data_IF_756247139726
#
_entry.id   IF_756247139726
#
_cell.length_a   1.000
_cell.length_b   1.000
_cell.length_c   1.000
_cell.angle_alpha   90.00
_cell.angle_beta   90.00
_cell.angle_gamma   90.00
#
_symmetry.space_group_name_H-M   'P 1'
#
loop_
_entity.id
_entity.type
_entity.pdbx_description
1 polymer ?
#
# COMPACT_ATOMS: atom_id res chain seq x y z
N UNK A 1 16.52 -5.60 12.91
CA UNK A 1 17.69 -6.40 13.57
C UNK A 1 18.36 -7.20 13.02
N UNK A 2 19.52 -7.59 13.01
CA UNK A 2 20.13 -8.88 12.45
C UNK A 2 19.22 -10.55 12.32
N UNK A 3 19.11 -10.90 11.41
CA UNK A 3 18.70 -12.53 11.88
C UNK A 3 19.77 -12.80 12.25
N UNK A 4 20.25 -12.94 13.11
CA UNK A 4 21.58 -13.26 14.23
C UNK A 4 21.48 -14.22 14.70
N UNK A 5 21.98 -15.11 14.93
CA UNK A 5 22.48 -16.53 16.01
C UNK A 5 21.76 -16.36 17.25
N UNK A 6 21.24 -16.78 17.50
CA UNK A 6 20.14 -16.90 18.93
C UNK A 6 20.84 -17.86 19.72
N UNK A 7 21.06 -17.57 20.89
CA UNK A 7 22.13 -18.32 21.90
C UNK A 7 20.82 -19.41 22.21
N UNK A 8 21.50 -20.88 22.05
CA UNK A 8 20.73 -21.79 22.73
C UNK A 8 19.21 -22.08 21.70
N UNK A 9 18.70 -21.40 20.73
CA UNK A 9 17.75 -21.87 19.77
C UNK A 9 17.88 -23.32 19.31
N UNK A 10 16.98 -24.35 19.36
CA UNK A 10 16.80 -25.80 19.66
C UNK A 10 17.16 -25.74 17.83
N UNK A 11 17.44 -26.64 16.99
CA UNK A 11 16.99 -27.20 15.92
C UNK A 11 16.15 -28.05 16.00
N UNK A 12 14.74 -27.28 14.88
CA UNK A 12 13.90 -28.43 14.96
C UNK A 12 13.95 -29.61 13.94
N UNK A 13 15.06 -29.75 13.54
CA UNK A 13 15.57 -31.09 12.32
C UNK A 13 16.95 -31.33 12.85
N UNK A 14 17.07 -31.98 13.94
CA UNK A 14 18.56 -31.98 14.47
C UNK A 14 19.17 -33.43 13.43
N UNK A 15 20.21 -32.94 13.24
CA UNK A 15 20.82 -34.02 11.83
C UNK A 15 21.56 -35.07 11.95
N UNK A 16 21.85 -35.20 13.53
CA UNK A 16 22.79 -36.38 14.16
C UNK A 16 21.55 -37.28 14.08
N UNK A 17 19.94 -37.39 14.03
CA UNK A 17 19.26 -38.12 14.15
C UNK A 17 18.47 -38.83 13.17
N UNK A 18 18.72 -37.70 12.02
CA UNK A 18 18.97 -38.09 10.72
C UNK A 18 19.42 -38.63 9.71
N UNK A 19 21.07 -39.23 10.44
CA UNK A 19 21.55 -39.95 9.81
C UNK A 19 21.54 -41.49 10.01
N UNK A 20 22.36 -42.21 8.50
CA UNK A 20 21.78 -43.85 8.72
C UNK A 20 22.70 -44.23 10.90
N UNK A 21 22.48 -44.94 10.95
CA UNK A 21 22.77 -45.50 12.51
C UNK A 21 24.15 -45.57 12.37
N UNK A 22 24.84 -46.26 11.71
CA UNK A 22 26.06 -46.00 12.03
C UNK A 22 27.03 -44.78 12.53
N UNK A 23 25.79 -43.42 12.40
CA UNK A 23 26.52 -42.37 12.31
C UNK A 23 25.99 -42.03 13.66
N UNK A 24 25.02 -41.98 13.53
CA UNK A 24 23.64 -41.92 14.77
C UNK A 24 24.41 -42.42 16.21
N UNK A 25 24.86 -43.63 16.22
CA UNK A 25 25.02 -43.90 17.47
C UNK A 25 26.74 -43.45 17.66
N UNK A 26 27.26 -42.73 16.99
CA UNK A 26 28.67 -42.16 16.83
C UNK A 26 28.73 -40.63 17.91
N UNK A 27 29.55 -40.74 18.68
CA UNK A 27 30.09 -39.50 19.67
C UNK A 27 30.39 -37.78 18.83
N UNK A 28 31.28 -38.43 17.96
CA UNK A 28 32.23 -37.61 16.76
C UNK A 28 31.19 -36.76 16.24
N UNK A 29 30.54 -37.60 15.28
CA UNK A 29 29.24 -37.59 14.27
C UNK A 29 28.21 -37.04 14.84
N UNK A 30 27.83 -37.18 16.13
CA UNK A 30 27.07 -36.20 17.22
C UNK A 30 27.32 -34.95 17.73
N UNK A 31 28.18 -34.72 18.15
CA UNK A 31 28.68 -33.29 18.38
C UNK A 31 29.30 -32.45 17.23
N UNK A 32 29.77 -33.43 16.11
CA UNK A 32 29.73 -32.40 14.58
C UNK A 32 28.56 -31.70 14.45
N UNK A 33 27.19 -32.75 14.44
CA UNK A 33 26.02 -32.54 13.74
C UNK A 33 25.64 -31.00 14.85
N UNK A 34 25.59 -31.44 15.77
CA UNK A 34 24.92 -30.66 16.89
C UNK A 34 25.55 -28.93 16.74
N UNK A 35 27.10 -29.09 16.14
CA UNK A 35 27.39 -27.78 15.87
C UNK A 35 26.66 -27.09 14.56
N UNK A 36 26.69 -28.24 13.86
CA UNK A 36 25.89 -27.31 12.46
C UNK A 36 24.32 -27.04 12.74
N UNK A 37 23.68 -27.76 13.53
CA UNK A 37 22.62 -27.35 14.18
C UNK A 37 22.17 -26.10 14.82
N UNK A 38 23.03 -25.97 15.40
CA UNK A 38 23.54 -24.60 16.09
C UNK A 38 23.36 -23.32 15.04
N UNK A 39 23.98 -23.72 13.98
CA UNK A 39 23.85 -22.60 12.63
C UNK A 39 23.07 -22.48 11.97
N UNK A 40 22.61 -23.72 11.41
CA UNK A 40 21.12 -23.57 11.19
C UNK A 40 19.61 -23.54 11.61
N UNK A 41 19.73 -23.60 12.96
CA UNK A 41 18.80 -23.35 14.14
C UNK A 41 17.87 -21.97 13.09
N UNK A 42 18.50 -21.10 13.79
CA UNK A 42 18.14 -19.81 12.87
C UNK A 42 17.30 -19.19 11.40
N UNK A 43 18.05 -20.17 10.80
CA UNK A 43 17.49 -20.15 8.92
C UNK A 43 16.25 -21.01 9.27
N UNK A 44 16.33 -21.88 9.53
CA UNK A 44 15.29 -23.07 10.21
C UNK A 44 14.16 -22.36 10.79
N UNK A 45 14.24 -21.69 11.46
CA UNK A 45 13.01 -21.01 12.40
C UNK A 45 12.66 -19.78 11.52
N UNK A 46 13.41 -19.26 10.99
CA UNK A 46 12.72 -18.43 9.68
C UNK A 46 11.99 -18.53 8.75
N UNK A 47 12.15 -19.93 8.04
CA UNK A 47 11.33 -20.52 7.02
C UNK A 47 10.13 -21.35 7.41
N UNK A 48 10.13 -21.78 8.91
CA UNK A 48 9.36 -22.53 9.74
C UNK A 48 7.98 -21.17 9.61
N UNK A 49 8.35 -19.85 10.06
CA UNK A 49 7.88 -18.82 10.11
C UNK A 49 7.47 -17.87 9.21
N UNK A 50 8.15 -18.21 7.47
CA UNK A 50 8.02 -17.34 6.53
C UNK A 50 6.98 -17.18 5.97
N UNK A 51 5.64 -17.87 6.31
CA UNK A 51 4.43 -16.57 5.97
C UNK A 51 4.32 -15.74 6.89
N UNK A 52 4.90 -15.57 8.25
CA UNK A 52 4.48 -14.28 8.91
C UNK A 52 5.13 -13.25 8.17
N UNK A 53 6.18 -13.66 7.26
CA UNK A 53 6.47 -12.45 6.79
C UNK A 53 6.19 -11.65 5.63
N UNK A 54 5.22 -12.69 5.04
CA UNK A 54 4.34 -12.00 3.55
C UNK A 54 2.85 -11.61 4.44
N UNK A 55 2.69 -11.64 5.49
CA UNK A 55 1.89 -11.15 6.31
C UNK A 55 2.42 -9.77 7.24
N UNK A 56 1.69 -8.33 6.66
CA UNK A 56 2.41 -7.03 7.10
C UNK A 56 2.11 -7.10 8.46
N UNK A 57 0.99 -7.44 9.00
CA UNK A 57 0.64 -7.35 10.11
C UNK A 57 1.40 -8.08 11.50
N UNK A 58 2.63 -8.98 10.93
CA UNK A 58 3.09 -10.36 11.35
C UNK A 58 5.03 -9.83 10.81
N UNK A 59 5.06 -9.39 9.78
CA UNK A 59 6.14 -9.23 9.10
C UNK A 59 6.88 -7.79 10.17
N UNK A 60 8.13 -8.63 10.49
CA UNK A 60 9.07 -7.56 11.36
C UNK A 60 9.60 -6.44 10.48
N UNK A 61 9.59 -5.36 10.97
CA UNK A 61 9.74 -4.07 10.77
C UNK A 61 10.99 -3.66 9.63
N UNK A 62 11.84 -4.36 9.36
CA UNK A 62 12.85 -4.17 8.94
C UNK A 62 12.61 -5.06 7.62
N UNK A 63 12.19 -5.79 7.41
CA UNK A 63 11.60 -6.02 6.23
C UNK A 63 10.37 -5.64 5.24
N UNK A 64 9.42 -5.06 5.91
CA UNK A 64 8.19 -4.15 5.99
C UNK A 64 8.58 -3.26 4.32
N UNK A 65 9.90 -2.62 4.49
CA UNK A 65 10.26 -2.07 3.30
C UNK A 65 10.37 -2.79 1.83
N UNK A 66 10.93 -4.04 2.18
CA UNK A 66 11.20 -4.77 1.12
C UNK A 66 9.83 -5.31 0.59
N UNK A 67 8.81 -5.82 0.72
CA UNK A 67 7.34 -6.29 1.08
C UNK A 67 6.94 -5.15 0.02
N UNK A 68 7.12 -4.00 1.15
CA UNK A 68 6.51 -2.68 0.65
C UNK A 68 6.67 -2.41 -1.13
N UNK A 69 8.06 -2.91 -1.58
CA UNK A 69 8.99 -2.46 -2.64
C UNK A 69 8.30 -3.81 -4.07
N UNK A 70 8.20 -5.17 -3.70
CA UNK A 70 7.45 -6.17 -3.96
C UNK A 70 6.32 -5.74 -4.65
N UNK A 71 5.04 -5.29 -3.66
CA UNK A 71 3.52 -5.20 -3.67
C UNK A 71 3.92 -3.77 -4.69
N UNK A 72 4.31 -2.89 -4.52
CA UNK A 72 4.55 -1.72 -5.24
C UNK A 72 3.90 -0.35 -4.26
N UNK A 73 3.96 -0.60 -2.90
CA UNK A 73 3.62 0.47 -2.18
C UNK A 73 4.32 1.23 -1.65
N UNK A 74 4.06 2.27 -2.09
CA UNK A 74 5.07 3.69 -1.56
C UNK A 74 4.99 4.09 -0.31
N UNK A 75 5.62 3.39 0.69
CA UNK A 75 5.92 3.74 1.71
C UNK A 75 6.99 4.99 2.47
N UNK A 76 6.16 6.11 3.12
CA UNK A 76 7.37 6.65 3.63
C UNK A 76 8.06 6.58 5.21
N UNK A 77 8.92 6.79 5.18
CA UNK A 77 9.73 5.91 6.63
C UNK A 77 9.46 6.96 7.80
N UNK A 78 8.51 8.10 7.74
CA UNK A 78 8.59 9.13 8.41
C UNK A 78 6.93 8.67 8.94
N UNK A 79 6.50 7.64 8.34
CA UNK A 79 5.12 7.08 8.82
C UNK A 79 5.10 6.45 10.15
N UNK A 80 3.90 6.44 10.84
CA UNK A 80 4.18 5.44 11.83
C UNK A 80 3.94 3.81 11.59
N UNK A 81 4.57 3.04 11.93
CA UNK A 81 4.86 1.86 11.90
C UNK A 81 3.21 0.95 11.40
N UNK A 82 2.36 1.65 12.22
CA UNK A 82 0.85 1.02 11.95
C UNK A 82 0.12 1.47 10.15
N UNK A 83 0.40 2.68 10.42
CA UNK A 83 0.30 3.27 8.81
C UNK A 83 0.66 2.52 7.70
N UNK A 84 2.21 2.38 7.66
CA UNK A 84 2.91 1.84 6.80
C UNK A 84 2.55 0.22 6.75
N UNK A 85 2.01 -0.27 7.60
CA UNK A 85 1.54 -1.67 7.29
C UNK A 85 0.07 -1.79 6.96
N UNK A 86 -0.59 -1.02 6.99
CA UNK A 86 -1.69 -0.71 6.70
C UNK A 86 -1.44 -0.39 5.19
N UNK A 87 -0.83 0.58 4.53
CA UNK A 87 -0.90 0.72 3.37
C UNK A 87 -0.29 -0.66 2.43
N UNK A 88 0.92 -1.09 2.81
CA UNK A 88 1.72 -2.55 2.32
C UNK A 88 -0.16 -3.68 2.30
N UNK A 89 -0.90 -3.74 3.84
CA UNK A 89 -1.90 -4.73 3.23
C UNK A 89 -2.81 -4.19 2.32
N UNK A 90 -3.28 -3.20 2.27
CA UNK A 90 -3.82 -2.78 1.05
C UNK A 90 -3.54 -2.43 -0.69
N UNK A 91 -2.32 -2.86 -0.73
CA UNK A 91 -1.72 -1.97 -1.97
C UNK A 91 -2.24 -2.80 -2.80
N UNK A 92 -2.87 -4.27 -2.90
CA UNK A 92 -2.85 -5.10 -3.98
C UNK A 92 -4.82 -4.51 -4.43
N UNK A 93 -5.50 -4.27 -2.91
CA UNK A 93 -6.70 -3.84 -3.08
C UNK A 93 -6.65 -1.98 -3.63
N UNK A 94 -5.90 -1.63 -3.69
CA UNK A 94 -5.64 0.30 -4.20
C UNK A 94 -5.06 0.25 -5.33
N UNK A 95 -4.21 -0.60 -6.41
CA UNK A 95 -3.58 -1.21 -7.33
C UNK A 95 -5.15 -1.42 -7.97
N UNK A 96 -6.06 -2.33 -7.85
CA UNK A 96 -7.52 -2.68 -8.42
C UNK A 96 -7.84 -1.06 -8.70
N UNK A 97 -7.80 -0.24 -8.42
CA UNK A 97 -8.56 1.31 -8.48
C UNK A 97 -7.68 2.36 -8.69
N UNK A 98 -6.38 1.84 -9.09
CA UNK A 98 -5.41 2.77 -9.62
C UNK A 98 -6.02 3.48 -11.13
N UNK A 99 -5.96 4.79 -11.49
CA UNK A 99 -6.82 5.80 -12.29
C UNK A 99 -7.71 6.13 -12.17
N UNK A 100 -8.82 5.75 -10.94
CA UNK A 100 -9.63 5.89 -10.97
C UNK A 100 -10.59 7.47 -9.61
N UNK A 101 -11.41 7.59 -10.08
CA UNK A 101 -11.53 8.81 -8.69
C UNK A 101 -11.44 7.79 -7.19
N UNK A 102 -12.26 6.80 -7.23
CA UNK A 102 -12.53 6.02 -6.23
C UNK A 102 -11.30 5.79 -5.49
N UNK A 103 -10.56 4.77 -6.09
CA UNK A 103 -9.04 4.49 -5.90
C UNK A 103 -8.48 6.12 -5.30
N UNK A 104 -8.67 7.05 -6.13
CA UNK A 104 -7.66 8.40 -5.74
C UNK A 104 -8.30 8.70 -4.08
N UNK A 105 -9.59 8.66 -4.05
CA UNK A 105 -9.95 9.12 -2.74
C UNK A 105 -9.72 8.18 -1.71
N UNK A 106 -9.66 6.62 -1.97
CA UNK A 106 -9.39 5.79 -0.65
C UNK A 106 -7.91 5.71 -0.50
N UNK A 107 -6.86 5.91 -1.15
CA UNK A 107 -5.45 6.21 -1.63
C UNK A 107 -5.13 7.10 -0.35
N UNK A 108 -5.76 8.92 -0.84
CA UNK A 108 -5.48 9.54 0.17
C UNK A 108 -6.33 9.45 1.87
N UNK A 109 -7.05 9.44 1.46
CA UNK A 109 -8.16 9.11 3.14
C UNK A 109 -7.00 8.22 4.06
N UNK A 110 -6.29 6.91 3.27
CA UNK A 110 -5.35 6.25 4.07
C UNK A 110 -4.13 6.49 4.23
N UNK A 111 -3.72 7.45 3.22
CA UNK A 111 -2.24 7.94 3.42
C UNK A 111 -2.36 9.20 4.24
N UNK A 112 -3.13 10.37 4.38
CA UNK A 112 -3.49 11.24 4.74
C UNK A 112 -4.45 11.57 6.04
N UNK A 113 -5.00 10.82 5.67
CA UNK A 113 -6.45 11.10 6.61
C UNK A 113 -7.44 12.16 6.56
N UNK A 114 -7.47 12.46 4.48
CA UNK A 114 -8.12 13.09 4.25
C UNK A 114 -9.27 12.77 3.69
N UNK A 115 -10.47 13.87 3.74
CA UNK A 115 -11.17 13.47 2.59
C UNK A 115 -11.00 13.95 0.76
N UNK A 116 -11.50 13.88 0.25
CA UNK A 116 -11.10 14.61 -1.28
C UNK A 116 -12.55 14.37 -1.94
N UNK A 117 -12.46 15.52 -2.73
CA UNK A 117 -13.10 15.79 -4.48
C UNK A 117 -12.54 15.78 -5.02
N UNK A 118 -12.62 15.07 -6.38
CA UNK A 118 -11.94 14.89 -7.25
C UNK A 118 -13.23 14.91 -8.85
N UNK A 119 -12.53 16.33 -9.33
CA UNK A 119 -13.00 16.63 -10.67
C UNK A 119 -11.51 16.26 -12.01
N UNK A 120 -12.26 15.96 -12.80
CA UNK A 120 -11.74 16.53 -14.05
C UNK A 120 -12.53 16.86 -15.18
N UNK A 121 -12.15 17.37 -16.00
CA UNK A 121 -12.39 18.06 -17.52
C UNK A 121 -13.21 17.81 -18.46
N UNK A 122 -13.08 16.41 -18.24
CA UNK A 122 -14.00 15.60 -19.17
C UNK A 122 -15.26 16.09 -19.20
N UNK A 123 -16.16 15.95 -20.32
CA UNK A 123 -17.62 15.88 -20.32
C UNK A 123 -18.12 14.88 -21.43
N UNK A 124 -18.95 13.98 -20.71
CA UNK A 124 -20.15 12.99 -22.19
C UNK A 124 -21.40 13.69 -22.00
N UNK A 125 -21.57 13.45 -23.44
CA UNK A 125 -23.34 13.70 -23.68
C UNK A 125 -23.73 12.13 -24.18
N UNK A 126 -24.90 12.24 -24.54
CA UNK A 126 -25.36 11.25 -25.74
C UNK A 126 -26.40 12.70 -26.18
N UNK A 127 -26.91 11.65 -27.28
CA UNK A 127 -27.99 12.52 -27.91
C UNK A 127 -28.75 11.55 -29.05
N UNK A 128 -29.96 11.08 -28.75
CA UNK A 128 -30.58 10.29 -30.25
C UNK A 128 -30.78 11.17 -31.72
N UNK A 129 -30.28 12.43 -31.74
CA UNK A 129 -30.43 13.14 -32.22
C UNK A 129 -29.08 13.31 -33.18
N UNK A 130 -29.34 13.43 -34.52
CA UNK A 130 -27.61 13.39 -35.23
C UNK A 130 -27.56 15.10 -35.37
N UNK A 131 -26.21 15.32 -35.28
CA UNK A 131 -25.72 16.48 -35.01
C UNK A 131 -25.70 17.34 -33.86
N UNK A 132 -26.30 16.95 -32.84
CA UNK A 132 -25.53 17.48 -31.74
C UNK A 132 -24.61 17.96 -31.09
N UNK A 133 -24.41 19.18 -30.73
CA UNK A 133 -23.23 19.75 -30.02
C UNK A 133 -22.36 18.98 -29.50
N UNK A 134 -21.16 18.44 -29.72
CA UNK A 134 -19.98 17.92 -28.68
C UNK A 134 -20.09 18.82 -27.61
N UNK A 135 -19.41 17.86 -26.44
CA UNK A 135 -19.46 18.47 -25.12
C UNK A 135 -17.77 19.30 -25.58
N UNK A 136 -17.26 20.17 -25.02
CA UNK A 136 -16.23 21.03 -24.64
C UNK A 136 -15.12 19.29 -24.43
N UNK A 137 -13.84 20.22 -25.41
CA UNK A 137 -12.57 19.19 -25.03
C UNK A 137 -12.30 19.13 -24.27
N UNK A 138 -11.69 18.24 -23.35
CA UNK A 138 -11.41 17.92 -22.40
C UNK A 138 -10.21 18.51 -22.22
N UNK A 139 -9.99 19.25 -20.87
CA UNK A 139 -9.11 20.50 -20.28
C UNK A 139 -8.03 19.19 -20.51
N UNK A 140 -7.90 17.97 -19.55
CA UNK A 140 -6.73 17.60 -19.00
C UNK A 140 -6.22 17.76 -18.05
N UNK A 141 -7.14 18.53 -17.19
CA UNK A 141 -6.86 18.70 -15.96
C UNK A 141 -7.64 18.16 -15.05
N UNK A 142 -7.03 17.87 -14.19
CA UNK A 142 -7.39 16.86 -12.79
C UNK A 142 -7.34 17.66 -11.29
N UNK A 143 -8.98 18.63 -10.89
CA UNK A 143 -8.55 18.90 -9.65
C UNK A 143 -8.78 18.26 -8.92
N UNK A 144 -7.83 17.95 -7.91
CA UNK A 144 -8.02 17.50 -6.15
C UNK A 144 -8.09 18.16 -5.35
N UNK A 145 -9.28 18.28 -4.51
CA UNK A 145 -9.71 19.01 -3.32
C UNK A 145 -9.77 18.36 -1.98
N UNK A 146 -8.65 18.57 -1.01
CA UNK A 146 -9.09 18.09 0.13
C UNK A 146 -8.85 18.48 1.65
N UNK A 147 -9.14 17.94 2.38
CA UNK A 147 -9.52 18.82 3.52
C UNK A 147 -9.63 17.46 4.42
N UNK A 148 -9.24 18.25 5.97
CA UNK A 148 -8.42 17.19 7.28
C UNK A 148 -9.86 15.92 7.79
N UNK A 149 -10.00 14.94 7.87
CA UNK A 149 -10.90 14.68 8.98
C UNK A 149 -10.84 14.74 9.81
N UNK A 150 -9.76 15.22 11.37
CA UNK A 150 -9.78 15.85 12.09
C UNK A 150 -9.25 16.88 12.37
N UNK A 151 -10.44 17.64 13.04
CA UNK A 151 -9.96 19.76 13.10
C UNK A 151 -8.62 19.37 13.69
N UNK A 152 -8.33 21.05 12.98
CA UNK A 152 -6.65 21.36 13.48
C UNK A 152 -5.49 20.42 12.70
N UNK A 153 -6.06 19.35 12.06
CA UNK A 153 -4.68 18.26 11.66
C UNK A 153 -3.94 19.22 10.23
N UNK A 154 -3.27 19.66 10.15
CA UNK A 154 -2.43 20.15 8.99
C UNK A 154 -1.77 19.03 7.89
N UNK A 155 -2.18 19.82 6.50
CA UNK A 155 -1.64 18.69 5.56
C UNK A 155 -1.21 19.41 4.55
N UNK A 156 0.55 18.64 4.22
CA UNK A 156 0.86 19.54 3.16
C UNK A 156 0.31 19.06 1.76
N UNK A 157 0.59 20.21 0.96
CA UNK A 157 0.18 20.12 -0.64
C UNK A 157 1.09 19.51 -1.27
N UNK A 158 2.34 19.46 -1.22
CA UNK A 158 3.46 19.19 -1.92
C UNK A 158 3.45 17.41 -1.90
N UNK A 159 3.31 17.16 -0.37
CA UNK A 159 3.40 15.44 -0.63
C UNK A 159 2.07 14.91 -0.93
N UNK A 160 0.67 15.67 -0.81
CA UNK A 160 -0.48 15.17 -1.31
C UNK A 160 -0.29 15.17 -3.17
N UNK A 161 0.09 16.16 -3.87
CA UNK A 161 0.65 16.58 -5.17
C UNK A 161 1.26 14.80 -5.87
N UNK A 162 2.49 14.60 -4.96
CA UNK A 162 3.50 13.58 -5.02
C UNK A 162 2.28 12.08 -5.36
N UNK A 163 1.76 12.08 -4.21
CA UNK A 163 0.81 10.63 -4.01
C UNK A 163 -0.25 11.07 -5.49
N UNK A 164 -0.93 12.26 -5.74
CA UNK A 164 -1.70 12.04 -6.76
C UNK A 164 -1.35 11.87 -8.04
N UNK A 165 -0.09 12.48 -8.11
CA UNK A 165 0.70 12.39 -9.51
C UNK A 165 0.75 11.20 -9.89
N UNK A 166 1.29 9.74 -8.84
CA UNK A 166 1.84 8.66 -8.86
C UNK A 166 0.70 7.82 -8.98
N UNK A 167 -0.73 8.16 -9.03
CA UNK A 167 -1.78 7.56 -8.53
C UNK A 167 -2.33 7.73 -10.36
N UNK A 168 -2.20 8.92 -11.09
CA UNK A 168 -3.12 9.23 -11.98
C UNK A 168 -2.03 9.25 -13.16
N UNK A 169 -3.10 8.95 -14.58
CA UNK A 169 -2.62 8.41 -15.49
C UNK A 169 -1.71 10.01 -16.33
N UNK A 170 -0.57 9.36 -17.02
CA UNK A 170 0.22 10.61 -17.71
C UNK A 170 -0.16 11.69 -18.28
N UNK A 171 -1.64 11.12 -18.94
CA UNK A 171 -1.60 12.76 -19.83
C UNK A 171 -2.54 13.53 -19.26
N UNK A 172 -2.90 13.47 -17.78
CA UNK A 172 -3.41 14.14 -16.73
C UNK A 172 -2.86 15.38 -16.00
N UNK A 173 -3.04 16.54 -15.85
CA UNK A 173 -2.31 17.60 -14.92
C UNK A 173 -3.31 17.71 -14.26
N UNK A 174 -1.97 17.32 -12.69
CA UNK A 174 -2.90 17.59 -11.69
C UNK A 174 -2.73 18.75 -10.82
N UNK A 175 -3.74 19.21 -10.32
CA UNK A 175 -3.56 20.23 -9.23
C UNK A 175 -4.28 19.66 -7.80
N UNK A 176 -3.66 20.19 -6.80
CA UNK A 176 -4.35 19.91 -5.59
C UNK A 176 -4.50 21.08 -4.97
N UNK A 177 -5.62 21.31 -4.06
CA UNK A 177 -6.05 22.53 -3.43
C UNK A 177 -6.56 21.63 -1.71
N UNK A 178 -5.62 22.37 -1.00
CA UNK A 178 -6.33 22.18 0.54
C UNK A 178 -7.16 22.91 1.02
N UNK A 179 -8.49 22.44 1.22
CA UNK A 179 -9.48 23.31 2.34
C UNK A 179 -9.97 23.44 3.75
N UNK A 180 -9.80 24.06 4.47
CA UNK A 180 -9.93 24.19 5.42
C UNK A 180 -11.61 23.02 6.37
N UNK A 181 -12.24 22.86 5.16
CA UNK A 181 -13.69 21.85 5.27
C UNK A 181 -14.14 21.42 3.69
N UNK A 182 -15.14 20.66 3.88
CA UNK A 182 -16.27 20.56 2.62
C UNK A 182 -16.11 21.45 1.50
N UNK A 183 -16.27 21.60 0.29
CA UNK A 183 -16.18 22.09 -0.66
C UNK A 183 -17.99 22.66 -0.67
N UNK A 184 -18.26 24.02 -0.57
CA UNK A 184 -19.53 24.35 -0.47
C UNK A 184 -20.29 23.29 -1.90
N UNK A 185 -21.16 23.01 -1.89
CA UNK A 185 -22.08 22.56 -3.39
C UNK A 185 -22.15 23.79 -4.15
N UNK A 186 -21.80 23.57 -5.61
CA UNK A 186 -21.80 24.89 -5.93
C UNK A 186 -23.27 24.74 -6.50
N UNK A 187 -24.15 26.23 -6.95
CA UNK A 187 -25.08 26.85 -6.96
C UNK A 187 -25.18 26.48 -8.52
N UNK A 188 -26.17 24.81 -9.19
CA UNK A 188 -26.41 24.68 -10.50
C UNK A 188 -26.33 23.28 -11.04
N UNK A 189 -27.00 22.58 -11.10
CA UNK A 189 -27.25 21.69 -11.47
C UNK A 189 -28.88 21.25 -11.70
N UNK A 190 -29.22 21.86 -12.14
CA UNK A 190 -31.08 22.32 -11.90
C UNK A 190 -31.27 20.34 -13.46
N UNK A 191 -31.75 19.96 -12.11
CA UNK A 191 -31.91 18.49 -12.85
C UNK A 191 -33.30 19.07 -13.65
N UNK A 192 -33.71 19.41 -15.12
CA UNK A 192 -34.71 19.52 -15.76
C UNK A 192 -35.42 18.44 -15.75
N UNK A 193 -36.42 18.23 -15.05
CA UNK A 193 -37.56 17.67 -14.93
C UNK A 193 -38.34 17.79 -16.40
N UNK A 194 -38.00 17.02 -17.10
CA UNK A 194 -39.10 16.55 -18.41
C UNK A 194 -39.92 15.52 -18.54
N UNK A 195 -41.02 15.55 -18.02
CA UNK A 195 -42.30 14.86 -18.36
C UNK A 195 -42.60 14.30 -19.86
N UNK A 196 -42.74 13.13 -19.81
CA UNK A 196 -43.43 12.51 -21.00
C UNK A 196 -44.24 10.98 -20.33
#
# INVERSE_FOLDING_TARGET
>A
MSRAAVPGLPSRYPIGELLPALYADDDLAQRFTAGLDTVLAPVLSTLDNLPAYFDPALAPADFLPWLAAWVGAGIDPAWPPELQRAVVARAVELHRWRGTRRGLVDHLRLCFGVHADVRDGGGVAWSAEPGTELPPAPTGELLVRVWPVAPGATVEAARVLEVVTASCPVHLTCRVEILPGPPEAAPGTTTETTGG
#
